data_IF_734022860416
#
_entry.id   IF_734022860416
#
_cell.length_a   1.000
_cell.length_b   1.000
_cell.length_c   1.000
_cell.angle_alpha   90.00
_cell.angle_beta   90.00
_cell.angle_gamma   90.00
#
_symmetry.space_group_name_H-M   'P 1'
#
loop_
_entity.id
_entity.type
_entity.pdbx_description
1 polymer ?
#
# COMPACT_ATOMS: atom_id res chain seq x y z
N UNK A 1 -19.97 -36.86 5.34
CA UNK A 1 -20.15 -35.73 5.10
C UNK A 1 -18.65 -35.31 4.46
N UNK A 2 -18.97 -34.64 2.99
CA UNK A 2 -17.58 -33.88 2.23
C UNK A 2 -17.11 -32.94 3.17
N UNK A 3 -16.00 -33.35 3.93
CA UNK A 3 -14.77 -32.33 4.27
C UNK A 3 -14.65 -31.17 3.47
N UNK A 4 -14.88 -30.36 3.26
CA UNK A 4 -14.45 -29.37 2.35
C UNK A 4 -13.62 -28.75 2.71
N UNK A 5 -12.25 -29.11 1.89
CA UNK A 5 -11.09 -28.66 2.00
C UNK A 5 -10.74 -27.51 1.24
N UNK A 6 -11.13 -26.21 2.23
CA UNK A 6 -11.13 -24.91 1.94
C UNK A 6 -9.72 -24.07 2.28
N UNK A 7 -8.57 -24.97 2.04
CA UNK A 7 -7.53 -24.37 2.23
C UNK A 7 -7.02 -24.17 1.01
N UNK A 8 -6.84 -22.65 0.38
CA UNK A 8 -6.10 -22.79 -1.21
C UNK A 8 -5.01 -22.87 -1.01
N UNK A 9 -4.44 -23.98 -1.68
CA UNK A 9 -3.32 -24.22 -2.09
C UNK A 9 -2.14 -23.05 -2.09
N UNK A 10 -0.60 -22.83 -1.79
CA UNK A 10 0.28 -21.68 -1.93
C UNK A 10 0.00 -20.91 -3.39
N UNK A 11 -0.37 -21.60 -4.63
CA UNK A 11 -0.44 -20.74 -5.52
C UNK A 11 -1.64 -20.15 -5.87
N UNK A 12 -2.68 -19.79 -5.19
CA UNK A 12 -4.33 -19.36 -4.96
C UNK A 12 -3.71 -18.19 -4.24
N UNK A 13 -3.03 -17.68 -3.51
CA UNK A 13 -2.79 -16.42 -2.98
C UNK A 13 -1.68 -15.73 -3.82
N UNK A 14 -1.17 -16.09 -4.31
CA UNK A 14 0.49 -15.72 -5.17
C UNK A 14 -0.10 -15.37 -6.28
N UNK A 15 -1.31 -15.73 -7.11
CA UNK A 15 -2.25 -15.20 -8.19
C UNK A 15 -2.50 -14.08 -8.09
N UNK A 16 -3.48 -13.70 -6.50
CA UNK A 16 -3.64 -12.19 -6.54
C UNK A 16 -3.13 -11.49 -6.52
N UNK A 17 -2.03 -11.63 -5.67
CA UNK A 17 -0.96 -10.77 -5.49
C UNK A 17 0.17 -10.13 -6.47
N UNK A 18 0.00 -11.04 -7.13
CA UNK A 18 0.95 -11.13 -8.36
C UNK A 18 0.12 -10.25 -9.23
N UNK A 19 -1.20 -10.18 -9.53
CA UNK A 19 -2.05 -9.52 -10.24
C UNK A 19 -2.50 -8.19 -9.62
N UNK A 20 -2.67 -7.90 -8.07
CA UNK A 20 -2.68 -6.28 -7.92
C UNK A 20 -1.00 -5.67 -8.07
N UNK A 21 -0.02 -6.71 -7.58
CA UNK A 21 1.07 -6.05 -8.02
C UNK A 21 1.80 -5.94 -9.43
N UNK A 22 1.12 -6.48 -10.15
CA UNK A 22 1.09 -6.18 -11.93
C UNK A 22 -0.20 -4.62 -11.69
N UNK A 23 -0.98 -4.83 -11.74
CA UNK A 23 -1.66 -3.69 -11.29
C UNK A 23 -1.24 -2.39 -11.07
N UNK A 24 -0.57 -2.24 -9.91
CA UNK A 24 0.36 -1.30 -9.03
C UNK A 24 1.59 -0.88 -9.91
N UNK A 25 2.16 -1.68 -10.30
CA UNK A 25 3.13 -1.04 -11.21
C UNK A 25 2.84 -1.04 -12.66
N UNK A 26 1.64 -1.39 -13.13
CA UNK A 26 0.95 -0.88 -14.27
C UNK A 26 0.63 0.44 -14.18
N UNK A 27 0.02 0.72 -13.01
CA UNK A 27 -0.32 2.55 -12.59
C UNK A 27 1.10 3.44 -12.36
N UNK A 28 2.23 2.88 -11.80
CA UNK A 28 3.06 3.73 -11.29
C UNK A 28 4.27 3.65 -12.91
N UNK A 29 4.02 2.46 -13.69
CA UNK A 29 4.72 2.47 -15.35
C UNK A 29 4.21 3.45 -16.20
N UNK A 30 2.75 3.36 -15.76
CA UNK A 30 2.05 4.42 -17.15
C UNK A 30 2.16 6.06 -16.59
N UNK A 31 2.14 6.18 -14.86
CA UNK A 31 2.74 7.49 -14.84
C UNK A 31 4.07 7.77 -15.25
N UNK A 32 5.14 6.85 -14.79
CA UNK A 32 6.54 7.04 -15.05
C UNK A 32 6.59 7.38 -16.42
N UNK A 33 6.02 6.46 -17.56
CA UNK A 33 5.97 6.91 -19.02
C UNK A 33 5.57 8.20 -19.31
N UNK A 34 4.17 8.42 -18.58
CA UNK A 34 3.80 9.52 -19.20
C UNK A 34 4.84 10.92 -18.70
N UNK A 35 5.28 11.04 -17.33
CA UNK A 35 6.00 11.89 -16.70
C UNK A 35 7.09 11.85 -17.81
N UNK A 36 7.73 10.70 -18.01
CA UNK A 36 9.62 11.02 -19.25
C UNK A 36 8.89 11.47 -20.17
N UNK A 37 7.79 10.85 -20.98
CA UNK A 37 7.50 10.94 -21.90
C UNK A 37 6.80 12.54 -22.39
N UNK A 38 6.44 12.97 -21.49
CA UNK A 38 5.07 14.36 -21.29
C UNK A 38 4.13 14.42 -21.72
N UNK A 39 3.57 13.18 -22.05
CA UNK A 39 2.27 12.55 -22.52
C UNK A 39 1.41 12.99 -21.65
N UNK A 40 0.07 13.27 -22.10
CA UNK A 40 -1.11 13.58 -21.16
C UNK A 40 -2.33 12.41 -20.92
N UNK A 41 -2.70 11.53 -19.88
CA UNK A 41 -3.34 10.48 -19.56
C UNK A 41 -4.79 11.21 -19.69
N UNK A 42 -5.80 10.62 -20.67
CA UNK A 42 -7.23 10.94 -20.92
C UNK A 42 -7.82 9.82 -20.01
N UNK A 43 -8.52 10.03 -19.13
CA UNK A 43 -9.52 8.84 -18.51
C UNK A 43 -10.47 8.90 -19.59
N UNK A 44 -10.81 7.94 -20.02
CA UNK A 44 -11.84 7.11 -20.65
C UNK A 44 -13.53 7.38 -20.25
N UNK A 45 -14.03 8.67 -20.20
CA UNK A 45 -14.75 8.58 -19.96
C UNK A 45 -16.21 8.04 -20.37
N UNK A 46 -16.74 7.36 -19.90
CA UNK A 46 -17.93 6.21 -20.44
C UNK A 46 -18.91 7.52 -20.41
N UNK A 47 -19.63 7.69 -21.48
CA UNK A 47 -20.79 8.40 -21.43
C UNK A 47 -21.59 8.25 -20.36
N UNK A 48 -22.03 9.55 -19.75
CA UNK A 48 -23.34 9.39 -18.88
C UNK A 48 -24.41 10.24 -19.48
N UNK A 49 -25.57 9.71 -19.96
CA UNK A 49 -26.45 10.65 -20.28
C UNK A 49 -26.78 11.58 -19.97
N UNK A 50 -26.64 13.11 -20.63
CA UNK A 50 -27.20 14.48 -19.89
C UNK A 50 -28.84 14.01 -20.29
N UNK A 51 -29.37 14.70 -19.16
CA UNK A 51 -31.31 15.06 -18.72
C UNK A 51 -30.75 16.48 -18.29
N UNK A 52 -30.96 17.43 -19.01
CA UNK A 52 -31.20 19.14 -18.34
C UNK A 52 -33.03 18.91 -18.08
N UNK A 53 -32.25 20.24 -17.13
CA UNK A 53 -33.50 20.82 -16.84
C UNK A 53 -33.24 22.09 -16.29
N UNK A 54 -33.85 23.24 -16.44
CA UNK A 54 -34.49 24.84 -17.01
C UNK A 54 -33.81 25.70 -15.71
N UNK A 55 -33.24 26.49 -15.67
CA UNK A 55 -32.99 27.85 -15.23
C UNK A 55 -33.72 28.63 -13.81
N UNK A 56 -32.86 28.60 -12.91
CA UNK A 56 -33.54 30.40 -11.83
C UNK A 56 -31.86 30.90 -11.83
N UNK A 57 -31.99 32.04 -11.95
CA UNK A 57 -30.92 33.24 -11.41
C UNK A 57 -31.46 33.89 -10.03
N UNK A 58 -30.28 33.75 -9.28
CA UNK A 58 -30.34 34.92 -8.45
C UNK A 58 -28.95 34.76 -7.87
N UNK A 59 -28.70 36.70 -8.16
CA UNK A 59 -27.54 37.11 -7.84
C UNK A 59 -27.04 37.19 -6.70
N UNK A 60 -26.25 36.44 -6.20
CA UNK A 60 -25.20 36.37 -4.48
C UNK A 60 -23.72 36.62 -5.57
N UNK A 61 -22.93 37.44 -5.65
CA UNK A 61 -21.83 37.39 -5.73
C UNK A 61 -20.82 37.30 -4.34
N UNK A 62 -20.65 35.54 -4.55
CA UNK A 62 -19.96 35.19 -3.18
C UNK A 62 -18.61 34.33 -3.97
N UNK A 63 -17.81 35.23 -3.73
CA UNK A 63 -16.15 35.29 -4.28
C UNK A 63 -16.14 33.62 -3.95
N UNK A 64 -16.36 32.77 -4.30
CA UNK A 64 -15.87 31.54 -3.73
C UNK A 64 -14.68 30.88 -3.99
N UNK A 65 -12.98 31.57 -3.33
CA UNK A 65 -12.33 30.60 -3.63
C UNK A 65 -11.97 29.57 -3.57
N UNK A 66 -12.29 28.92 -4.34
CA UNK A 66 -11.96 27.16 -4.80
C UNK A 66 -10.42 27.08 -4.52
N UNK A 67 -9.53 27.00 -3.89
CA UNK A 67 -8.20 26.35 -4.08
C UNK A 67 -8.06 25.28 -4.39
N UNK A 68 -8.21 24.87 -5.68
CA UNK A 68 -8.09 23.25 -5.88
C UNK A 68 -6.57 23.42 -5.59
N UNK A 69 -5.84 22.29 -4.85
CA UNK A 69 -4.77 21.57 -4.43
C UNK A 69 -4.26 21.23 -5.93
N UNK A 70 -3.13 21.49 -6.07
CA UNK A 70 -2.54 21.04 -7.52
C UNK A 70 -2.11 19.99 -8.18
N UNK A 71 -2.60 19.66 -9.59
CA UNK A 71 -2.43 18.16 -9.63
C UNK A 71 -1.59 16.98 -9.49
N UNK A 72 -0.48 17.40 -8.97
CA UNK A 72 0.76 16.56 -8.97
C UNK A 72 0.57 16.43 -7.12
N UNK A 73 0.49 17.46 -6.64
CA UNK A 73 0.29 17.34 -4.85
C UNK A 73 -1.05 16.42 -4.97
N UNK A 74 -2.12 16.17 -5.50
CA UNK A 74 -3.19 14.96 -5.64
C UNK A 74 -3.04 13.80 -6.34
N UNK A 75 -2.38 13.94 -7.00
CA UNK A 75 -1.80 11.97 -7.75
C UNK A 75 -0.80 11.66 -6.65
N UNK A 76 -0.27 12.60 -6.08
CA UNK A 76 0.57 11.67 -5.11
C UNK A 76 -0.41 11.50 -3.72
N UNK A 77 -0.83 12.35 -3.18
CA UNK A 77 -1.93 11.55 -2.51
C UNK A 77 -2.46 10.50 -2.43
N UNK A 78 -2.80 10.39 -3.96
CA UNK A 78 -3.88 9.05 -4.75
C UNK A 78 -2.59 7.93 -4.18
N UNK A 79 -1.47 8.13 -4.76
CA UNK A 79 -0.38 7.20 -4.85
C UNK A 79 -0.10 6.56 -3.46
N UNK A 80 0.26 7.46 -2.56
CA UNK A 80 -0.01 6.76 -1.04
C UNK A 80 -1.08 6.19 -0.26
N UNK A 81 -2.24 6.65 -0.84
CA UNK A 81 -3.02 6.05 -0.34
C UNK A 81 -3.41 4.52 -1.09
N UNK A 82 -2.80 4.27 -1.97
CA UNK A 82 -2.87 3.07 -2.95
C UNK A 82 -2.04 2.18 -2.08
N UNK A 83 -0.80 3.00 -1.52
CA UNK A 83 0.62 2.11 -1.43
C UNK A 83 -0.47 1.89 0.51
N UNK A 84 -1.23 2.59 1.16
CA UNK A 84 -1.44 1.89 2.05
C UNK A 84 -2.73 0.80 2.33
N UNK A 85 -2.93 0.73 1.20
CA UNK A 85 -4.14 -0.80 0.74
C UNK A 85 -3.07 -1.55 0.60
N UNK A 86 -2.11 -1.90 0.24
CA UNK A 86 -0.84 -2.50 -0.21
C UNK A 86 -0.18 -2.95 1.38
N UNK A 87 0.06 -2.12 2.24
CA UNK A 87 0.63 -2.26 3.59
C UNK A 87 -0.14 -3.30 4.13
N UNK A 88 -2.01 -2.35 4.40
CA UNK A 88 -3.02 -3.63 4.87
C UNK A 88 -2.99 -4.80 4.69
N UNK A 89 -2.83 -4.96 3.28
CA UNK A 89 -2.65 -6.68 2.58
C UNK A 89 -1.77 -7.13 3.11
N UNK A 90 -0.60 -6.53 2.88
CA UNK A 90 0.68 -7.37 3.81
C UNK A 90 0.82 -7.61 4.99
N UNK A 91 0.28 -6.82 5.61
CA UNK A 91 -0.20 -6.88 7.54
C UNK A 91 -1.19 -8.17 7.78
N UNK A 92 -2.24 -8.29 6.98
CA UNK A 92 -3.50 -8.97 6.92
C UNK A 92 -2.59 -10.52 6.94
N UNK A 93 -1.84 -10.55 5.38
CA UNK A 93 -1.07 -12.16 5.19
C UNK A 93 -0.27 -12.68 6.01
N UNK A 94 0.97 -11.51 6.86
CA UNK A 94 1.55 -11.84 7.83
C UNK A 94 1.25 -12.65 8.74
N UNK A 95 0.05 -11.48 9.49
CA UNK A 95 -0.26 -12.17 10.48
C UNK A 95 -1.25 -13.88 10.42
N UNK A 96 -1.96 -14.25 9.30
CA UNK A 96 -2.53 -15.19 9.03
C UNK A 96 -1.84 -16.18 8.61
N UNK A 97 -0.71 -16.09 8.32
CA UNK A 97 0.72 -17.25 8.01
C UNK A 97 1.76 -17.32 9.55
N UNK A 98 1.34 -15.84 10.68
CA UNK A 98 2.15 -16.14 11.45
C UNK A 98 0.66 -17.60 12.54
N UNK A 99 -0.24 -16.79 12.26
CA UNK A 99 -2.00 -18.11 13.16
C UNK A 99 -1.63 -19.17 12.36
N UNK A 100 -1.27 -19.08 11.31
CA UNK A 100 -1.49 -20.73 10.53
C UNK A 100 -0.53 -21.58 11.24
N UNK A 101 1.19 -20.89 11.27
CA UNK A 101 2.04 -21.71 12.06
C UNK A 101 1.82 -21.85 13.37
N UNK A 102 1.10 -21.13 14.25
CA UNK A 102 0.84 -21.22 15.62
C UNK A 102 0.01 -21.94 16.19
N UNK A 103 -1.06 -22.06 14.99
CA UNK A 103 -2.14 -23.41 15.30
C UNK A 103 -1.47 -24.37 14.15
N UNK A 104 -0.68 -24.78 14.29
CA UNK A 104 0.00 -26.21 13.24
C UNK A 104 -0.90 -26.10 12.13
N UNK A 105 -1.66 -25.34 11.59
CA UNK A 105 -1.79 -25.88 10.09
C UNK A 105 -1.26 -26.03 8.69
N UNK A 106 -0.24 -25.46 9.40
CA UNK A 106 0.36 -25.56 7.68
C UNK A 106 2.24 -26.24 8.46
N UNK A 107 2.87 -26.83 7.09
CA UNK A 107 4.02 -27.59 7.63
C UNK A 107 5.00 -26.16 7.67
N UNK A 108 6.32 -26.96 8.46
CA UNK A 108 7.29 -25.54 8.54
C UNK A 108 7.90 -25.46 7.33
N UNK A 109 7.61 -26.29 6.21
CA UNK A 109 8.68 -25.98 4.89
C UNK A 109 7.34 -24.68 4.12
N UNK A 110 6.47 -25.09 3.83
CA UNK A 110 5.09 -24.12 3.37
C UNK A 110 5.12 -22.43 4.69
N UNK A 111 5.05 -22.71 5.63
CA UNK A 111 5.47 -21.41 6.55
C UNK A 111 6.94 -21.12 6.29
N UNK A 112 7.63 -21.35 6.23
CA UNK A 112 9.15 -21.17 5.29
C UNK A 112 8.93 -19.86 4.08
N UNK A 113 8.50 -20.79 2.63
CA UNK A 113 8.35 -20.34 1.71
C UNK A 113 7.13 -19.03 1.74
N UNK A 114 6.49 -19.20 2.60
CA UNK A 114 5.44 -17.79 3.01
C UNK A 114 6.16 -16.89 2.92
N UNK A 115 6.71 -16.93 4.54
CA UNK A 115 7.78 -16.10 5.10
C UNK A 115 9.10 -15.13 3.95
N UNK A 116 9.15 -16.22 3.42
CA UNK A 116 10.34 -15.60 2.04
C UNK A 116 9.43 -15.08 1.22
N UNK A 117 8.15 -15.06 0.65
CA UNK A 117 7.66 -14.41 -0.36
C UNK A 117 6.70 -12.99 0.25
N UNK A 118 7.00 -13.43 1.82
CA UNK A 118 6.44 -11.76 2.28
C UNK A 118 8.08 -10.74 2.21
N UNK A 119 9.29 -11.19 2.34
CA UNK A 119 10.18 -10.90 1.92
C UNK A 119 10.39 -9.78 0.80
N UNK A 120 10.00 -10.73 -0.50
CA UNK A 120 9.65 -10.38 -1.36
C UNK A 120 8.75 -8.83 -1.95
N UNK A 121 7.65 -9.37 -1.27
CA UNK A 121 6.97 -8.26 -1.40
C UNK A 121 7.08 -7.31 -0.51
N UNK A 122 8.11 -7.41 0.66
CA UNK A 122 7.88 -5.96 1.08
C UNK A 122 9.77 -5.32 0.73
N UNK A 123 10.40 -5.81 -0.07
CA UNK A 123 11.30 -5.66 -0.82
C UNK A 123 11.06 -4.89 -1.90
N UNK A 124 9.61 -5.21 -2.71
CA UNK A 124 9.25 -4.79 -3.63
C UNK A 124 8.44 -3.28 -3.26
N UNK A 125 7.43 -3.43 -2.14
CA UNK A 125 6.76 -2.19 -1.63
C UNK A 125 7.82 -0.97 -1.20
N UNK A 126 8.84 -1.46 -0.61
CA UNK A 126 9.93 -0.37 -0.32
C UNK A 126 10.57 0.43 -1.58
N UNK A 127 10.09 -0.36 -2.89
CA UNK A 127 10.77 0.32 -4.08
C UNK A 127 9.60 1.09 -4.76
N UNK A 128 8.50 0.58 -4.76
CA UNK A 128 7.22 1.28 -5.04
C UNK A 128 6.56 2.16 -4.25
N UNK A 129 6.49 2.41 -2.68
CA UNK A 129 7.18 3.79 -1.81
C UNK A 129 7.99 4.77 -1.89
N UNK A 130 9.34 4.17 -2.60
CA UNK A 130 9.99 4.87 -2.67
C UNK A 130 10.76 5.66 -3.94
N UNK A 131 9.79 5.30 -4.66
CA UNK A 131 9.68 5.71 -6.13
C UNK A 131 8.67 5.79 -6.83
N UNK A 132 7.94 6.89 -7.77
CA UNK A 132 8.97 8.13 -7.91
C UNK A 132 9.44 8.88 -6.95
N UNK A 133 8.23 9.08 -5.48
CA UNK A 133 8.70 10.19 -4.29
C UNK A 133 7.31 11.57 -4.76
N UNK A 134 7.59 12.56 -3.88
CA UNK A 134 6.45 13.59 -3.43
C UNK A 134 6.82 14.47 -4.96
N UNK A 135 6.47 15.62 -5.26
CA UNK A 135 6.82 16.66 -5.94
C UNK A 135 7.53 17.33 -5.02
N UNK A 136 8.67 17.54 -5.50
CA UNK A 136 9.86 18.73 -4.84
C UNK A 136 9.79 19.85 -4.15
N UNK A 137 8.79 20.40 -5.37
CA UNK A 137 8.09 22.06 -4.65
C UNK A 137 7.11 22.22 -3.54
N UNK A 138 7.17 20.93 -3.02
CA UNK A 138 6.47 20.86 -1.45
C UNK A 138 7.45 20.22 -0.32
N UNK A 139 7.99 20.98 0.19
CA UNK A 139 9.27 20.66 1.19
C UNK A 139 8.76 19.51 2.46
N UNK A 140 6.91 19.95 2.76
CA UNK A 140 6.84 19.38 3.82
C UNK A 140 6.55 17.68 3.35
N UNK A 141 5.73 17.70 1.90
CA UNK A 141 5.65 16.00 1.59
C UNK A 141 7.04 15.35 1.57
N UNK A 142 7.88 15.91 1.00
CA UNK A 142 9.82 15.69 1.09
C UNK A 142 9.88 15.57 2.16
N UNK A 143 9.97 16.01 3.06
CA UNK A 143 9.85 15.76 4.66
C UNK A 143 9.00 14.43 5.25
N UNK A 144 7.70 14.35 4.77
CA UNK A 144 6.83 13.25 5.28
C UNK A 144 7.12 11.80 4.75
N UNK A 145 7.78 12.03 3.25
CA UNK A 145 8.01 10.84 2.36
C UNK A 145 9.10 10.57 3.09
N UNK A 146 9.97 10.71 3.17
CA UNK A 146 11.41 10.48 3.99
C UNK A 146 11.10 9.41 5.54
N UNK A 147 10.18 9.95 6.26
CA UNK A 147 9.88 9.31 7.27
C UNK A 147 8.99 7.87 6.50
N UNK A 148 8.00 7.86 5.80
CA UNK A 148 7.55 6.97 5.14
C UNK A 148 8.43 5.63 4.51
N UNK A 149 9.63 6.21 3.35
CA UNK A 149 11.16 5.22 3.70
C UNK A 149 11.32 4.55 4.55
N UNK A 150 11.69 5.51 5.82
CA UNK A 150 12.52 4.92 6.84
C UNK A 150 11.06 3.93 7.53
N UNK A 151 10.21 4.23 7.70
CA UNK A 151 9.15 3.03 8.19
C UNK A 151 9.28 1.86 7.38
N UNK A 152 8.60 1.72 5.72
CA UNK A 152 9.11 0.97 5.07
C UNK A 152 10.16 0.17 4.71
N UNK A 153 11.47 0.45 5.00
CA UNK A 153 12.77 -0.38 5.36
C UNK A 153 12.33 -0.96 6.70
N UNK A 154 11.93 -0.16 7.23
CA UNK A 154 11.71 -1.33 8.96
C UNK A 154 10.95 -2.09 8.49
N UNK A 155 9.63 -2.17 8.33
CA UNK A 155 8.67 -3.14 7.77
C UNK A 155 9.25 -4.60 6.94
N UNK A 156 10.28 -3.92 5.85
CA UNK A 156 11.15 -4.98 5.26
C UNK A 156 11.95 -6.08 5.63
N UNK A 157 12.53 -5.10 6.52
CA UNK A 157 13.56 -5.68 7.78
C UNK A 157 12.61 -6.64 8.76
N UNK A 158 11.67 -6.05 8.97
CA UNK A 158 10.92 -6.98 10.38
C UNK A 158 10.48 -8.38 9.80
N UNK A 159 9.92 -8.63 8.19
CA UNK A 159 9.44 -9.62 7.28
C UNK A 159 11.19 -10.68 7.16
N UNK A 160 12.31 -10.11 7.70
CA UNK A 160 13.09 -10.82 7.56
C UNK A 160 13.68 -11.67 8.90
N UNK A 161 13.89 -10.93 9.85
CA UNK A 161 13.20 -11.34 11.17
C UNK A 161 12.11 -12.19 11.54
N UNK A 162 11.44 -12.01 10.75
CA UNK A 162 10.10 -13.21 10.55
C UNK A 162 10.76 -14.23 10.46
N UNK A 163 11.16 -14.42 9.09
CA UNK A 163 11.92 -15.85 8.93
C UNK A 163 12.98 -16.35 9.73
N UNK A 164 14.04 -15.35 10.49
CA UNK A 164 15.06 -15.79 10.98
C UNK A 164 14.75 -16.15 12.47
N UNK A 165 13.61 -15.53 13.17
CA UNK A 165 12.36 -16.74 14.21
C UNK A 165 11.81 -17.41 13.89
N UNK A 166 11.15 -17.91 12.51
CA UNK A 166 11.17 -19.16 12.19
C UNK A 166 12.15 -20.53 12.32
N UNK A 167 13.09 -19.72 11.81
CA UNK A 167 14.45 -20.30 11.47
C UNK A 167 15.27 -20.95 12.69
N UNK A 168 14.79 -19.93 14.03
CA UNK A 168 15.38 -20.26 15.39
C UNK A 168 15.52 -21.40 15.71
N UNK A 169 16.00 -21.81 16.74
CA UNK A 169 15.94 -22.66 17.72
C UNK A 169 15.45 -22.59 19.04
N UNK A 170 14.68 -21.38 18.98
CA UNK A 170 13.88 -20.81 20.54
C UNK A 170 12.73 -21.33 20.05
N UNK A 171 12.27 -20.78 21.73
CA UNK A 171 10.44 -21.69 21.46
C UNK A 171 9.64 -20.71 21.00
N UNK A 172 9.81 -19.55 20.10
CA UNK A 172 9.18 -18.62 18.77
C UNK A 172 9.25 -17.14 19.41
N UNK A 173 10.31 -17.03 20.60
CA UNK A 173 10.22 -15.72 20.79
C UNK A 173 10.71 -14.50 19.96
N UNK A 174 11.81 -15.19 19.48
CA UNK A 174 12.20 -14.30 17.97
C UNK A 174 11.36 -13.94 16.92
N UNK A 175 10.95 -15.01 16.78
CA UNK A 175 9.80 -14.27 15.47
C UNK A 175 8.14 -13.60 16.36
N UNK A 176 8.26 -14.13 17.70
CA UNK A 176 7.04 -13.01 18.02
C UNK A 176 7.20 -11.28 18.32
N UNK A 177 8.96 -11.16 18.73
CA UNK A 177 9.15 -10.14 18.73
C UNK A 177 9.68 -9.26 17.60
N UNK A 178 9.93 -10.02 16.37
CA UNK A 178 9.55 -9.55 15.21
C UNK A 178 8.39 -9.37 14.39
N UNK A 179 7.49 -10.24 14.65
CA UNK A 179 5.74 -10.10 14.69
C UNK A 179 5.39 -8.39 15.28
N UNK A 180 5.49 -8.37 17.01
CA UNK A 180 5.45 -6.68 17.27
C UNK A 180 5.91 -5.77 16.22
N UNK A 181 7.37 -6.03 16.08
CA UNK A 181 7.96 -4.56 15.76
C UNK A 181 7.44 -4.41 14.14
N UNK A 182 7.14 -5.29 13.69
CA UNK A 182 6.27 -5.22 12.01
C UNK A 182 5.22 -4.76 12.37
N UNK A 183 4.31 -5.42 13.06
CA UNK A 183 2.73 -4.46 13.16
C UNK A 183 3.04 -3.19 14.08
N UNK A 184 3.83 -2.90 14.55
CA UNK A 184 4.22 -1.43 15.30
C UNK A 184 4.51 -0.29 14.25
N UNK A 185 5.66 -0.91 13.33
CA UNK A 185 6.04 -0.47 11.90
C UNK A 185 4.82 0.15 10.81
N UNK A 186 4.50 -0.82 10.66
CA UNK A 186 3.10 -0.97 9.71
C UNK A 186 2.17 0.05 10.30
N UNK A 187 1.93 0.20 11.35
CA UNK A 187 0.66 0.88 12.24
C UNK A 187 1.35 2.45 12.30
N UNK A 188 2.72 2.52 12.14
CA UNK A 188 3.08 4.29 12.07
C UNK A 188 3.15 4.23 10.75
N UNK A 189 3.52 3.44 10.10
CA UNK A 189 3.30 3.83 8.29
C UNK A 189 2.20 4.14 7.72
N UNK A 190 1.01 3.45 8.36
CA UNK A 190 -0.55 3.65 7.60
C UNK A 190 -0.91 5.13 8.55
N UNK A 191 -0.69 5.06 9.92
CA UNK A 191 -0.84 6.29 10.66
C UNK A 191 0.02 7.59 9.36
N UNK A 192 1.09 7.57 9.26
CA UNK A 192 2.07 8.35 8.57
C UNK A 192 1.14 9.00 7.60
N UNK A 193 0.41 8.00 6.70
CA UNK A 193 -0.24 8.59 5.10
C UNK A 193 -1.41 8.98 5.32
N UNK A 194 -2.50 8.73 6.65
CA UNK A 194 -3.27 9.09 6.92
C UNK A 194 -3.26 10.60 7.94
N UNK A 195 -1.88 11.15 8.15
CA UNK A 195 -1.57 12.71 8.48
C UNK A 195 -1.70 13.23 7.11
N UNK A 196 -0.79 12.98 6.71
CA UNK A 196 -0.19 13.39 5.16
C UNK A 196 -1.36 13.71 4.39
N UNK A 197 -2.48 12.64 4.49
CA UNK A 197 -3.85 12.84 3.30
C UNK A 197 -4.89 14.14 4.58
N UNK A 198 -5.03 13.68 5.44
CA UNK A 198 -5.60 14.59 6.62
C UNK A 198 -5.30 16.19 6.75
N UNK A 199 -3.94 16.65 6.83
CA UNK A 199 -3.20 17.40 6.59
C UNK A 199 -3.84 18.55 5.55
N UNK A 200 -3.73 17.51 3.96
CA UNK A 200 -4.25 18.70 2.33
C UNK A 200 -5.87 18.45 2.87
N UNK A 201 -6.44 18.05 3.23
CA UNK A 201 -8.16 18.08 3.62
C UNK A 201 -8.33 18.95 4.66
N UNK A 202 -7.63 19.84 5.46
CA UNK A 202 -8.28 20.86 6.47
C UNK A 202 -7.41 22.00 5.87
N UNK A 203 -7.77 22.22 5.03
CA UNK A 203 -6.94 23.52 4.07
C UNK A 203 -8.14 24.23 3.57
#
# INVERSE_FOLDING_TARGET
METFNSDPKPGRIVLPLVLIGMIATTYTFINRVATNNNLEIVAEETPVETISDETVVEDTSTTTTTTTLPDNYVAYLEEITAEKIQATELGKDVLEANENWDNQSVSYQEAKDEFRAFIETAANFVTTVSEPGPPNEFANLVTSHEELKTLVNLISADTVELLAGLESSDTGEQRAAALDSFNKNLDQFIKKIEEIVASATSN
#
